data_IF_783907372511
#
_entry.id   IF_783907372511
#
_cell.length_a   1.000
_cell.length_b   1.000
_cell.length_c   1.000
_cell.angle_alpha   90.00
_cell.angle_beta   90.00
_cell.angle_gamma   90.00
#
_symmetry.space_group_name_H-M   'P 1'
#
loop_
_entity.id
_entity.type
_entity.pdbx_description
1 polymer ?
#
# COMPACT_ATOMS: atom_id res chain seq x y z
N UNK A 1 -84.09 16.38 -8.33
CA UNK A 1 -83.18 16.87 -7.20
C UNK A 1 -84.44 17.14 -5.99
N UNK A 2 -83.97 16.55 -4.97
CA UNK A 2 -84.60 17.45 -3.73
C UNK A 2 -83.49 17.06 -2.76
N UNK A 3 -83.37 17.57 -1.90
CA UNK A 3 -82.12 17.95 -0.52
C UNK A 3 -82.66 17.48 0.72
N UNK A 4 -81.33 17.50 1.68
CA UNK A 4 -81.86 17.35 3.10
C UNK A 4 -82.49 16.74 4.04
N UNK A 5 -81.47 15.45 4.83
CA UNK A 5 -81.59 16.34 6.25
C UNK A 5 -79.77 15.30 6.93
N UNK A 6 -79.40 15.84 7.72
CA UNK A 6 -78.29 14.83 8.48
C UNK A 6 -79.13 15.72 9.81
N UNK A 7 -79.15 14.20 11.03
CA UNK A 7 -79.29 14.51 12.69
C UNK A 7 -78.69 13.79 12.86
N UNK A 8 -77.77 13.95 14.20
CA UNK A 8 -76.82 13.08 14.89
C UNK A 8 -77.11 12.32 15.53
N UNK A 9 -76.64 11.51 16.48
CA UNK A 9 -76.80 10.97 17.51
C UNK A 9 -75.13 10.58 17.74
N UNK A 10 -74.94 11.57 19.23
CA UNK A 10 -73.47 10.95 19.84
C UNK A 10 -73.73 10.50 20.93
N UNK A 11 -73.46 9.03 21.18
CA UNK A 11 -72.62 8.91 22.55
C UNK A 11 -71.57 7.33 22.97
N UNK A 12 -70.63 7.80 22.88
CA UNK A 12 -69.88 7.50 24.16
C UNK A 12 -69.72 5.84 23.57
N UNK A 13 -68.86 5.28 23.93
CA UNK A 13 -67.24 4.49 24.17
C UNK A 13 -67.44 3.76 25.46
N UNK A 14 -66.62 2.61 25.15
CA UNK A 14 -65.64 2.24 25.63
C UNK A 14 -65.25 0.21 25.20
N UNK A 15 -64.12 0.46 25.21
CA UNK A 15 -63.48 -1.12 24.75
C UNK A 15 -63.32 -1.78 23.55
N UNK A 16 -62.63 -1.83 23.00
CA UNK A 16 -61.26 -2.80 23.54
C UNK A 16 -60.93 -4.03 22.46
N UNK A 17 -60.31 -4.13 21.50
CA UNK A 17 -59.46 -5.04 20.72
C UNK A 17 -59.88 -6.06 20.33
N UNK A 18 -60.29 -6.54 19.23
CA UNK A 18 -59.99 -8.32 18.77
C UNK A 18 -59.99 -8.01 16.70
N UNK A 19 -59.25 -7.49 16.68
CA UNK A 19 -59.02 -7.90 15.05
C UNK A 19 -57.89 -8.76 14.83
N UNK A 20 -58.67 -10.23 14.73
CA UNK A 20 -57.28 -11.14 14.13
C UNK A 20 -56.36 -10.98 13.15
N UNK A 21 -54.93 -11.21 13.63
CA UNK A 21 -53.73 -10.52 12.66
C UNK A 21 -53.40 -11.99 12.23
N UNK A 22 -53.80 -12.60 11.02
CA UNK A 22 -53.38 -13.31 9.89
C UNK A 22 -51.91 -13.66 10.08
N UNK A 23 -51.86 -15.28 10.46
CA UNK A 23 -50.39 -15.51 10.69
C UNK A 23 -49.75 -15.42 9.59
N UNK A 24 -48.67 -14.84 9.69
CA UNK A 24 -47.03 -15.36 9.20
C UNK A 24 -47.08 -15.18 7.86
N UNK A 25 -46.96 -14.29 6.92
CA UNK A 25 -45.78 -14.11 5.99
C UNK A 25 -44.47 -14.35 6.96
N UNK A 26 -43.91 -15.17 6.42
CA UNK A 26 -42.00 -15.88 6.84
C UNK A 26 -41.29 -14.38 6.17
N UNK A 27 -41.24 -13.52 6.93
CA UNK A 27 -40.17 -12.78 6.50
C UNK A 27 -38.86 -13.52 7.05
N UNK A 28 -37.94 -13.91 5.53
CA UNK A 28 -36.91 -14.06 4.93
C UNK A 28 -36.16 -12.95 5.81
N UNK A 29 -35.65 -13.06 6.83
CA UNK A 29 -34.41 -12.23 7.27
C UNK A 29 -33.43 -12.55 6.52
N UNK A 30 -32.86 -11.98 5.45
CA UNK A 30 -31.51 -12.23 4.51
C UNK A 30 -30.86 -11.61 5.62
N UNK A 31 -30.25 -12.45 6.34
CA UNK A 31 -28.85 -12.21 7.08
C UNK A 31 -27.38 -12.39 6.48
N UNK A 32 -27.50 -11.98 4.88
CA UNK A 32 -26.13 -11.85 4.28
C UNK A 32 -26.11 -10.60 4.63
N UNK A 33 -25.42 -9.87 5.62
CA UNK A 33 -24.70 -8.37 5.75
C UNK A 33 -23.76 -8.85 4.62
N UNK A 34 -23.32 -7.64 3.58
CA UNK A 34 -22.06 -8.10 3.07
C UNK A 34 -21.17 -7.86 3.31
N UNK A 35 -20.30 -9.39 3.47
CA UNK A 35 -19.17 -9.25 3.77
C UNK A 35 -18.01 -8.55 2.89
N UNK A 36 -17.75 -7.57 3.65
CA UNK A 36 -16.74 -6.53 2.50
C UNK A 36 -15.79 -7.11 2.79
N UNK A 37 -14.82 -7.30 1.80
CA UNK A 37 -13.54 -8.18 1.70
C UNK A 37 -12.19 -6.48 2.04
N UNK A 38 -11.52 -6.38 3.19
CA UNK A 38 -10.85 -5.42 3.81
C UNK A 38 -9.48 -5.51 2.45
N UNK A 39 -8.94 -4.63 2.56
CA UNK A 39 -7.83 -4.29 2.40
C UNK A 39 -6.54 -4.95 3.00
N UNK A 40 -5.95 -5.59 2.12
CA UNK A 40 -4.75 -7.05 2.70
C UNK A 40 -3.18 -6.62 1.97
N UNK A 41 -2.34 -6.63 2.74
CA UNK A 41 -1.07 -6.57 2.15
C UNK A 41 -0.08 -7.83 2.96
N UNK A 42 0.43 -8.29 1.89
CA UNK A 42 1.78 -9.26 2.34
C UNK A 42 2.71 -9.21 1.50
N UNK A 43 3.67 -9.27 2.96
CA UNK A 43 5.08 -8.91 2.08
C UNK A 43 5.64 -10.20 2.73
N UNK A 44 6.77 -10.91 1.54
CA UNK A 44 8.14 -11.23 1.86
C UNK A 44 9.35 -11.04 1.47
N UNK A 45 10.09 -11.29 2.61
CA UNK A 45 11.29 -10.90 2.63
C UNK A 45 12.64 -11.79 1.91
N UNK A 46 13.75 -11.40 2.13
CA UNK A 46 14.68 -11.85 1.50
C UNK A 46 16.19 -11.17 2.18
N UNK A 47 17.53 -12.33 2.18
CA UNK A 47 18.40 -11.52 2.77
C UNK A 47 19.33 -10.86 1.39
N UNK A 48 19.45 -9.61 1.70
CA UNK A 48 20.60 -9.19 1.33
C UNK A 48 22.01 -9.18 1.65
N UNK A 49 22.79 -9.59 1.19
CA UNK A 49 24.30 -9.87 1.24
C UNK A 49 25.09 -8.94 0.71
N UNK A 50 26.19 -7.94 2.12
CA UNK A 50 26.63 -7.13 1.39
C UNK A 50 28.33 -7.26 2.32
N UNK A 51 29.11 -7.89 1.67
CA UNK A 51 30.02 -8.32 2.32
C UNK A 51 29.78 -9.51 3.16
N UNK A 52 30.57 -9.61 4.59
CA UNK A 52 30.11 -10.71 5.33
C UNK A 52 28.73 -10.24 6.11
N UNK A 53 28.11 -9.25 5.94
CA UNK A 53 26.99 -8.86 6.44
C UNK A 53 25.59 -9.39 5.82
N UNK A 54 24.57 -9.58 6.05
CA UNK A 54 23.24 -9.33 5.79
C UNK A 54 21.98 -8.66 6.12
N UNK A 55 21.12 -8.43 5.56
CA UNK A 55 20.01 -7.30 6.03
C UNK A 55 19.11 -7.84 5.57
N UNK A 56 17.96 -7.81 5.86
CA UNK A 56 16.41 -8.35 5.38
C UNK A 56 15.99 -7.33 4.58
N UNK A 57 15.71 -7.59 3.24
CA UNK A 57 15.26 -6.84 1.67
C UNK A 57 13.50 -7.16 1.94
N UNK A 58 12.60 -6.37 0.82
CA UNK A 58 11.88 -6.79 0.08
C UNK A 58 12.15 -8.16 -1.11
N UNK A 59 11.61 -9.01 -1.16
CA UNK A 59 11.44 -10.02 -2.06
C UNK A 59 9.78 -9.94 -2.93
N UNK A 60 8.73 -9.89 -2.33
CA UNK A 60 7.46 -10.06 -3.03
C UNK A 60 6.59 -9.05 -2.02
N UNK A 61 5.55 -7.93 -2.86
CA UNK A 61 4.53 -7.72 -2.17
C UNK A 61 3.35 -8.24 -3.10
N UNK A 62 2.17 -8.30 -1.98
CA UNK A 62 0.73 -8.73 -2.64
C UNK A 62 0.40 -7.64 -1.60
N UNK A 63 -1.03 -7.04 -2.48
CA UNK A 63 -2.04 -6.24 -1.83
C UNK A 63 -3.26 -6.62 -3.06
N UNK A 64 -4.27 -6.67 -1.73
CA UNK A 64 -5.50 -6.03 -2.46
C UNK A 64 -5.83 -5.08 -1.91
N UNK A 65 -6.62 -3.94 -2.29
CA UNK A 65 -6.44 -2.67 -1.82
C UNK A 65 -8.09 -2.06 -1.97
N UNK A 66 -9.04 -2.01 -1.11
CA UNK A 66 -10.31 -1.37 -1.22
C UNK A 66 -9.92 0.03 -0.76
N UNK A 67 -11.01 1.31 -1.62
CA UNK A 67 -10.71 2.32 -1.57
C UNK A 67 -11.52 2.65 0.03
N UNK A 68 -12.33 2.40 0.30
CA UNK A 68 -13.49 2.43 1.47
C UNK A 68 -12.78 1.73 2.96
N UNK A 69 -11.62 0.91 2.67
CA UNK A 69 -10.78 0.72 3.69
C UNK A 69 -9.31 0.92 3.59
N UNK A 70 -8.90 2.43 3.62
CA UNK A 70 -7.41 2.96 3.48
C UNK A 70 -6.87 2.41 4.27
N UNK A 71 -5.26 1.67 4.18
CA UNK A 71 -4.67 1.37 5.15
C UNK A 71 -3.13 2.54 5.42
N UNK A 72 -2.63 3.12 6.27
CA UNK A 72 -1.75 3.69 6.32
C UNK A 72 -0.56 3.47 6.51
N UNK A 73 0.21 3.65 5.62
CA UNK A 73 1.51 3.84 5.26
C UNK A 73 2.58 4.54 5.87
N UNK A 74 4.23 4.34 5.76
CA UNK A 74 4.89 4.71 6.34
C UNK A 74 6.36 5.07 5.90
N UNK A 75 6.95 5.99 6.05
CA UNK A 75 8.29 6.44 4.70
C UNK A 75 9.06 6.05 5.54
N UNK A 76 9.83 5.45 4.52
CA UNK A 76 11.05 4.53 4.39
C UNK A 76 12.22 5.41 5.02
N UNK A 77 11.74 6.62 5.44
CA UNK A 77 12.91 7.42 6.29
C UNK A 77 12.92 6.63 7.48
N UNK A 78 12.21 6.43 8.25
CA UNK A 78 11.20 5.88 9.10
C UNK A 78 12.36 4.27 9.10
N UNK A 79 13.17 3.87 8.61
CA UNK A 79 13.66 2.47 8.28
C UNK A 79 15.29 3.17 8.80
N UNK A 80 15.51 2.52 9.93
CA UNK A 80 16.96 2.64 10.16
C UNK A 80 17.61 1.29 10.03
N UNK A 81 16.99 -0.14 10.03
CA UNK A 81 18.19 -1.35 9.86
C UNK A 81 18.64 -1.46 8.50
N UNK A 82 17.84 -1.01 7.50
CA UNK A 82 18.98 -0.94 6.62
C UNK A 82 19.87 0.21 5.97
N UNK A 83 20.03 1.22 6.80
CA UNK A 83 20.79 2.15 6.71
C UNK A 83 22.47 1.60 6.39
N UNK A 84 22.98 1.09 7.31
CA UNK A 84 24.05 0.38 6.91
C UNK A 84 24.60 -0.32 5.34
N UNK A 85 23.34 -0.72 5.41
CA UNK A 85 23.68 -1.68 3.93
C UNK A 85 23.85 -0.62 2.63
N UNK A 86 22.71 0.58 2.77
CA UNK A 86 22.77 1.51 1.46
C UNK A 86 23.89 2.39 1.77
N UNK A 87 24.58 2.64 3.02
CA UNK A 87 26.38 3.08 2.78
C UNK A 87 27.17 2.47 2.27
N UNK A 88 26.91 1.23 2.53
CA UNK A 88 27.91 -0.31 2.05
C UNK A 88 27.77 0.17 0.47
N UNK A 89 26.43 -0.21 0.12
CA UNK A 89 26.33 -0.36 -1.31
C UNK A 89 26.49 1.58 -2.09
N UNK A 90 26.65 2.75 -1.15
CA UNK A 90 26.99 3.65 -2.19
C UNK A 90 28.43 3.73 -2.02
N UNK A 91 29.06 3.27 -1.22
CA UNK A 91 30.34 3.31 -1.48
C UNK A 91 30.84 2.59 -1.90
N UNK A 92 30.52 1.25 -2.38
CA UNK A 92 30.69 0.09 -3.28
C UNK A 92 30.56 0.62 -4.60
N UNK A 93 29.15 1.40 -4.87
CA UNK A 93 28.80 1.67 -6.57
C UNK A 93 29.59 3.22 -6.76
N UNK A 94 29.91 4.33 -6.06
CA UNK A 94 30.28 5.21 -5.76
C UNK A 94 29.26 6.11 -6.46
N UNK A 95 27.83 6.10 -5.44
CA UNK A 95 26.80 6.67 -5.88
C UNK A 95 26.52 7.67 -4.83
N UNK A 96 26.19 8.86 -5.47
CA UNK A 96 25.65 9.76 -4.42
C UNK A 96 24.85 10.02 -4.01
N UNK A 97 24.78 9.88 -2.53
CA UNK A 97 23.60 10.00 -1.40
C UNK A 97 22.01 9.97 -2.07
N UNK A 98 21.48 11.38 -2.85
CA UNK A 98 20.32 11.34 -4.04
C UNK A 98 20.08 10.48 -4.65
N UNK A 99 20.97 9.15 -5.23
CA UNK A 99 20.88 8.85 -6.19
C UNK A 99 20.74 7.04 -6.11
N UNK A 100 20.44 6.66 -4.99
CA UNK A 100 20.41 5.52 -4.42
C UNK A 100 19.58 5.54 -2.85
N UNK A 101 18.18 5.16 -3.38
CA UNK A 101 16.92 4.81 -1.49
C UNK A 101 16.53 3.99 -1.29
N UNK A 102 15.58 3.97 -0.38
CA UNK A 102 15.10 2.96 0.12
C UNK A 102 13.67 2.84 -0.47
N UNK A 103 13.42 1.89 -1.43
CA UNK A 103 12.47 1.76 -2.55
C UNK A 103 10.96 0.96 -2.16
N UNK A 104 9.98 1.80 -1.54
CA UNK A 104 9.37 0.84 -1.19
C UNK A 104 8.82 -0.42 -2.43
N UNK A 105 8.35 -1.67 -2.25
CA UNK A 105 7.76 -2.34 -2.99
C UNK A 105 5.82 -1.67 -3.22
N UNK A 106 5.45 -1.63 -2.10
CA UNK A 106 4.20 -0.98 -2.03
C UNK A 106 4.13 0.32 -1.44
N UNK A 107 4.08 1.50 -2.37
CA UNK A 107 3.94 3.13 -1.86
C UNK A 107 3.65 2.96 -0.58
N UNK A 108 4.17 3.84 0.18
CA UNK A 108 3.90 4.70 1.16
C UNK A 108 2.10 5.29 1.35
N UNK A 109 1.77 5.62 0.09
CA UNK A 109 0.54 6.91 0.11
C UNK A 109 -0.47 5.60 -0.32
N UNK A 110 -0.28 4.13 -0.67
CA UNK A 110 -1.28 2.98 -1.05
C UNK A 110 -1.00 1.79 0.02
N UNK A 111 -0.40 2.38 1.85
CA UNK A 111 -0.55 1.73 2.93
C UNK A 111 0.86 0.95 2.70
N UNK A 112 1.67 1.47 2.43
CA UNK A 112 3.16 0.79 2.23
C UNK A 112 3.65 0.53 3.54
N UNK A 113 4.35 0.18 4.11
CA UNK A 113 5.06 0.01 5.85
C UNK A 113 6.06 0.16 5.59
N UNK A 114 7.22 0.80 6.34
CA UNK A 114 8.41 0.64 6.27
C UNK A 114 9.40 -0.33 6.99
N UNK A 115 8.99 -1.73 6.90
CA UNK A 115 9.57 -2.75 6.83
C UNK A 115 10.70 -3.40 6.06
N UNK A 116 11.18 -3.48 6.45
CA UNK A 116 12.43 -4.47 5.85
C UNK A 116 12.07 -5.50 4.56
N UNK A 117 11.11 -6.32 4.62
CA UNK A 117 10.49 -7.12 4.00
C UNK A 117 9.58 -5.95 2.82
N UNK A 118 9.62 -5.27 2.45
CA UNK A 118 8.84 -4.00 1.78
C UNK A 118 9.62 -3.17 1.52
N UNK A 119 11.16 -3.04 1.74
CA UNK A 119 11.90 -1.96 1.38
C UNK A 119 13.15 -2.93 0.22
N UNK A 120 13.44 -2.03 -0.61
CA UNK A 120 14.50 -2.72 -1.53
C UNK A 120 14.91 -1.59 -1.88
N UNK A 121 16.93 -1.45 -1.43
CA UNK A 121 17.64 -1.05 -2.73
C UNK A 121 17.68 -0.31 -3.96
N UNK A 122 16.88 0.87 -4.14
CA UNK A 122 16.63 0.82 -5.64
C UNK A 122 17.57 2.60 -6.30
N UNK A 123 17.74 2.72 -7.39
CA UNK A 123 17.92 4.18 -7.61
C UNK A 123 17.12 5.02 -7.65
N UNK A 124 17.25 6.26 -7.44
CA UNK A 124 16.34 6.79 -7.46
C UNK A 124 15.84 7.07 -8.98
N UNK A 125 16.57 6.85 -10.10
CA UNK A 125 15.44 6.94 -11.68
C UNK A 125 14.62 5.90 -11.48
N UNK A 126 15.10 4.85 -11.43
CA UNK A 126 13.81 3.52 -11.11
C UNK A 126 12.90 3.61 -10.58
N UNK A 127 13.26 4.01 -9.48
CA UNK A 127 12.35 4.84 -7.67
C UNK A 127 11.28 5.47 -8.75
N UNK A 128 11.73 6.55 -9.58
CA UNK A 128 10.89 7.90 -9.95
C UNK A 128 10.17 7.06 -11.67
N UNK A 129 10.74 6.08 -12.36
CA UNK A 129 9.63 5.86 -12.87
C UNK A 129 8.88 4.61 -12.67
N UNK A 130 8.90 4.05 -11.08
CA UNK A 130 8.20 2.74 -10.46
C UNK A 130 7.09 3.60 -10.11
N UNK A 131 7.15 5.08 -9.89
CA UNK A 131 6.31 5.91 -8.94
C UNK A 131 5.46 6.16 -10.22
N UNK A 132 6.20 6.69 -11.90
CA UNK A 132 5.51 7.20 -12.32
C UNK A 132 4.79 6.45 -13.20
N UNK A 133 4.37 5.23 -13.61
CA UNK A 133 4.24 4.27 -14.15
C UNK A 133 3.10 3.27 -13.33
N UNK A 134 3.61 2.58 -12.06
CA UNK A 134 2.54 1.56 -12.02
C UNK A 134 1.69 2.70 -10.55
N UNK A 135 2.55 3.17 -9.76
CA UNK A 135 1.95 4.14 -8.16
C UNK A 135 1.18 4.79 -8.17
N UNK A 136 1.24 5.89 -9.68
CA UNK A 136 0.50 6.94 -9.84
C UNK A 136 -0.92 6.36 -10.74
N UNK A 137 -1.36 4.94 -11.44
CA UNK A 137 -2.23 5.09 -11.73
C UNK A 137 -2.96 3.61 -10.44
N UNK A 138 -1.82 3.03 -9.33
CA UNK A 138 -2.75 2.56 -8.52
C UNK A 138 -3.59 3.85 -7.79
N UNK A 139 -2.71 4.75 -7.49
CA UNK A 139 -3.45 6.09 -6.47
C UNK A 139 -4.78 6.54 -7.13
N UNK A 140 -4.48 6.68 -8.33
CA UNK A 140 -5.39 7.28 -9.72
C UNK A 140 -6.79 6.21 -9.75
N UNK A 141 -6.70 4.88 -9.71
CA UNK A 141 -8.19 3.74 -9.73
C UNK A 141 -8.37 3.96 -8.19
N UNK A 142 -7.23 4.12 -7.20
CA UNK A 142 -7.55 3.88 -5.60
C UNK A 142 -8.72 4.95 -5.40
N UNK A 143 -8.17 6.32 -5.75
CA UNK A 143 -8.37 7.57 -4.66
C UNK A 143 -9.46 8.47 -5.36
N UNK A 144 -9.00 8.16 -7.06
CA UNK A 144 -9.76 8.92 -7.91
C UNK A 144 -10.80 7.95 -8.40
N UNK A 145 -10.77 7.03 -8.72
CA UNK A 145 -12.23 6.14 -9.47
C UNK A 145 -12.88 5.38 -8.39
N UNK A 146 -11.92 5.35 -6.85
CA UNK A 146 -12.87 4.87 -6.20
C UNK A 146 -13.02 2.90 -6.98
N UNK A 147 -12.22 2.49 -7.27
CA UNK A 147 -11.73 1.28 -7.93
C UNK A 147 -11.12 0.25 -6.77
N UNK A 148 -11.62 -0.97 -6.52
CA UNK A 148 -10.33 -1.87 -5.63
C UNK A 148 -9.81 -2.49 -6.72
N UNK A 149 -8.04 -2.44 -6.41
CA UNK A 149 -6.99 -3.07 -7.47
C UNK A 149 -6.85 -4.19 -6.49
N UNK A 150 -6.25 -5.12 -7.20
CA UNK A 150 -4.99 -5.87 -6.77
C UNK A 150 -3.59 -5.53 -7.45
N UNK A 151 -2.34 -5.50 -6.55
CA UNK A 151 -1.25 -4.81 -6.87
C UNK A 151 -0.07 -6.18 -6.41
N UNK A 152 1.03 -6.51 -6.89
CA UNK A 152 1.88 -7.27 -6.44
C UNK A 152 3.33 -5.98 -7.39
N UNK A 153 4.41 -6.57 -6.78
CA UNK A 153 5.76 -6.34 -6.65
C UNK A 153 6.84 -7.61 -6.47
N UNK A 154 7.85 -8.19 -7.42
CA UNK A 154 8.40 -8.94 -7.38
C UNK A 154 10.05 -8.27 -7.34
N UNK A 155 10.90 -8.75 -6.85
CA UNK A 155 12.60 -8.40 -7.09
C UNK A 155 12.84 -9.58 -7.45
N UNK A 156 13.21 -9.70 -8.70
CA UNK A 156 14.35 -10.84 -9.10
C UNK A 156 15.63 -10.22 -9.35
N UNK A 157 17.01 -11.26 -9.45
CA UNK A 157 17.75 -11.13 -9.27
C UNK A 157 18.68 -11.79 -7.84
N UNK A 158 19.76 -11.75 -7.76
CA UNK A 158 20.25 -12.26 -6.68
C UNK A 158 20.95 -11.00 -5.63
N UNK A 159 19.98 -11.16 -4.59
CA UNK A 159 19.95 -10.10 -3.57
C UNK A 159 21.30 -9.98 -3.09
N UNK A 160 22.14 -9.23 -3.82
CA UNK A 160 23.67 -9.44 -2.98
C UNK A 160 24.58 -7.76 -3.42
N UNK A 161 25.40 -7.30 -3.09
CA UNK A 161 26.29 -5.99 -3.34
C UNK A 161 27.09 -5.70 -4.59
N UNK A 162 27.18 -7.43 -4.93
CA UNK A 162 28.40 -7.73 -6.08
C UNK A 162 27.18 -7.28 -7.55
N UNK A 163 25.67 -7.57 -7.02
CA UNK A 163 24.62 -7.61 -8.24
C UNK A 163 24.56 -6.43 -8.31
N UNK A 164 24.84 -5.61 -9.27
CA UNK A 164 24.91 -4.13 -9.82
C UNK A 164 23.28 -4.40 -10.20
N UNK A 165 22.74 -5.18 -10.67
CA UNK A 165 21.12 -4.93 -11.50
C UNK A 165 20.32 -5.79 -10.63
N UNK A 166 19.04 -5.37 -10.68
CA UNK A 166 17.50 -5.92 -9.66
C UNK A 166 16.93 -5.39 -10.75
N UNK A 167 15.81 -6.80 -10.89
CA UNK A 167 14.53 -6.10 -11.44
C UNK A 167 13.16 -6.18 -10.38
N UNK A 168 11.99 -4.96 -10.88
CA UNK A 168 11.12 -5.35 -9.96
C UNK A 168 10.38 -5.32 -11.01
N UNK A 169 9.54 -6.61 -10.68
CA UNK A 169 8.50 -7.30 -11.73
C UNK A 169 7.01 -6.86 -11.22
N UNK A 170 6.58 -6.29 -11.55
CA UNK A 170 5.40 -5.02 -11.45
C UNK A 170 3.75 -6.13 -11.83
N UNK A 171 3.03 -5.81 -11.07
CA UNK A 171 1.00 -6.64 -11.88
C UNK A 171 0.47 -5.82 -11.50
N UNK A 172 -0.66 -5.29 -11.57
CA UNK A 172 -1.85 -4.65 -11.25
C UNK A 172 -2.75 -4.42 -11.93
N UNK A 173 -4.06 -4.28 -11.62
CA UNK A 173 -5.47 -4.85 -12.16
C UNK A 173 -6.70 -4.51 -11.02
N UNK A 174 -7.77 -4.65 -11.85
CA UNK A 174 -9.35 -4.58 -10.48
C UNK A 174 -9.53 -5.68 -10.01
N UNK A 175 -9.19 -5.24 -8.89
CA UNK A 175 -10.21 -6.56 -8.06
C UNK A 175 -11.19 -6.79 -7.90
N UNK A 176 -12.49 -7.73 -8.35
CA UNK A 176 -13.80 -7.86 -7.77
C UNK A 176 -14.22 -8.44 -6.26
N UNK A 177 -14.07 -7.32 -5.59
CA UNK A 177 -14.00 -7.72 -3.86
C UNK A 177 -15.40 -8.75 -3.42
N UNK A 178 -16.26 -8.61 -4.79
CA UNK A 178 -17.62 -9.82 -4.21
C UNK A 178 -17.13 -11.21 -4.39
N UNK A 179 -16.25 -11.53 -5.24
CA UNK A 179 -16.28 -12.45 -5.92
C UNK A 179 -14.92 -13.21 -5.26
N UNK A 180 -14.20 -12.49 -4.46
CA UNK A 180 -13.19 -12.34 -4.27
C UNK A 180 -11.46 -12.29 -5.12
N UNK A 181 -11.80 -12.11 -6.22
CA UNK A 181 -10.65 -12.30 -7.69
C UNK A 181 -10.26 -11.51 -7.90
N UNK A 182 -8.92 -11.44 -8.53
CA UNK A 182 -8.23 -10.93 -9.60
C UNK A 182 -8.53 -10.58 -10.75
N UNK A 183 -8.56 -9.90 -11.66
CA UNK A 183 -9.08 -9.47 -12.93
C UNK A 183 -7.63 -9.54 -13.76
N UNK A 184 -7.54 -10.22 -15.13
CA UNK A 184 -6.24 -9.44 -15.67
C UNK A 184 -5.79 -7.91 -15.67
N UNK A 185 -4.49 -8.24 -15.42
CA UNK A 185 -3.59 -6.65 -15.26
C UNK A 185 -3.76 -5.96 -16.16
N UNK A 186 -4.32 -4.94 -15.71
CA UNK A 186 -4.03 -3.78 -16.47
C UNK A 186 -2.62 -2.92 -16.87
N UNK A 187 -2.22 -3.07 -15.89
CA UNK A 187 -0.10 -2.70 -15.82
C UNK A 187 0.32 -3.99 -15.84
N UNK A 188 1.50 -4.59 -16.37
CA UNK A 188 2.55 -5.34 -16.09
C UNK A 188 3.84 -5.25 -17.02
N UNK A 189 4.74 -5.22 -16.03
CA UNK A 189 5.85 -4.58 -16.37
C UNK A 189 7.35 -5.18 -15.66
N UNK A 190 8.60 -5.04 -15.77
CA UNK A 190 9.64 -5.03 -15.18
C UNK A 190 10.26 -3.53 -15.07
N UNK A 191 10.96 -2.95 -14.32
CA UNK A 191 11.49 -1.78 -14.29
C UNK A 191 12.88 -2.17 -13.36
N UNK A 192 14.11 -1.78 -14.28
CA UNK A 192 15.15 -2.32 -13.68
C UNK A 192 16.04 -1.09 -12.88
N UNK A 193 16.54 -1.95 -11.86
CA UNK A 193 17.28 -1.01 -10.91
C UNK A 193 19.02 -1.07 -10.93
N UNK A 194 20.04 -0.31 -11.80
CA UNK A 194 20.98 -0.41 -12.08
C UNK A 194 21.83 0.63 -11.08
N UNK A 195 22.54 -0.38 -10.06
CA UNK A 195 23.50 0.64 -9.39
C UNK A 195 24.83 1.01 -9.74
N UNK A 196 25.24 -0.51 -10.34
CA UNK A 196 26.58 0.16 -11.48
C UNK A 196 26.41 1.50 -11.99
N UNK A 197 25.40 1.80 -12.54
CA UNK A 197 24.43 3.11 -13.53
C UNK A 197 23.77 3.95 -13.06
N UNK A 198 23.67 4.74 -12.17
CA UNK A 198 22.16 4.90 -10.97
C UNK A 198 21.98 6.42 -12.13
N UNK A 199 22.46 6.74 -12.90
CA UNK A 199 22.13 7.96 -13.51
C UNK A 199 21.32 7.72 -14.95
N UNK A 200 21.71 6.58 -15.84
CA UNK A 200 21.76 6.01 -16.93
C UNK A 200 19.74 5.86 -17.24
N UNK A 201 19.07 6.62 -16.54
CA UNK A 201 17.99 6.59 -16.82
C UNK A 201 17.24 8.13 -16.75
N UNK A 202 17.70 8.34 -18.11
CA UNK A 202 17.24 10.10 -18.63
C UNK A 202 15.84 10.20 -18.91
N UNK A 203 15.04 9.26 -18.89
CA UNK A 203 13.38 9.48 -19.27
C UNK A 203 12.74 9.42 -18.09
N UNK A 204 13.14 10.21 -16.66
CA UNK A 204 12.61 10.70 -15.60
C UNK A 204 12.31 11.88 -15.55
N UNK A 205 12.42 12.60 -16.68
CA UNK A 205 12.38 14.36 -16.69
C UNK A 205 11.34 14.50 -17.31
N UNK A 206 9.64 14.35 -16.56
CA UNK A 206 8.49 15.05 -16.78
C UNK A 206 8.21 15.84 -15.08
N UNK A 207 8.02 16.62 -15.03
CA UNK A 207 7.17 17.56 -14.38
C UNK A 207 5.10 17.05 -14.02
N UNK A 208 5.03 16.79 -15.09
CA UNK A 208 3.67 16.95 -15.59
C UNK A 208 2.68 15.15 -14.01
N UNK A 209 3.32 14.33 -14.19
CA UNK A 209 2.78 13.03 -13.42
C UNK A 209 3.41 13.31 -12.39
N UNK A 210 4.06 13.77 -11.66
CA UNK A 210 3.93 14.09 -10.28
C UNK A 210 3.38 15.26 -9.68
N UNK A 211 3.01 16.44 -10.49
CA UNK A 211 2.03 17.17 -9.84
C UNK A 211 0.65 17.18 -9.89
N UNK A 212 0.16 16.29 -10.55
CA UNK A 212 -1.04 15.45 -10.82
C UNK A 212 -1.42 14.39 -10.05
N UNK A 213 -0.73 13.62 -9.39
CA UNK A 213 -0.64 12.57 -8.57
C UNK A 213 -0.74 13.39 -7.18
N UNK A 214 0.06 14.20 -7.58
CA UNK A 214 -0.02 15.18 -6.08
C UNK A 214 -1.34 16.13 -5.79
N UNK A 215 -1.96 16.53 -6.67
CA UNK A 215 -2.98 17.12 -6.14
C UNK A 215 -3.80 16.08 -6.14
N UNK A 216 -4.07 14.68 -6.85
CA UNK A 216 -5.54 13.33 -6.58
C UNK A 216 -4.75 13.12 -4.97
N UNK A 217 -3.61 13.10 -4.68
CA UNK A 217 -3.31 12.38 -3.53
C UNK A 217 -4.47 13.23 -2.09
N UNK A 218 -3.46 14.61 -2.64
CA UNK A 218 -4.04 15.48 -1.41
C UNK A 218 -5.59 15.45 -1.27
N UNK A 219 -6.38 15.65 -2.68
CA UNK A 219 -7.72 15.80 -2.74
C UNK A 219 -8.26 14.52 -2.02
N UNK A 220 -7.77 13.27 -2.02
CA UNK A 220 -8.77 11.66 -1.36
C UNK A 220 -7.71 12.10 -0.18
N UNK A 221 -7.31 12.89 0.39
CA UNK A 221 -7.00 12.67 1.70
C UNK A 221 -7.87 13.70 2.38
N UNK A 222 -8.24 14.73 1.88
CA UNK A 222 -9.13 16.14 2.78
C UNK A 222 -10.65 15.13 2.43
N UNK A 223 -11.14 13.87 1.45
CA UNK A 223 -12.24 13.53 1.54
C UNK A 223 -12.16 12.23 2.43
N UNK A 224 -11.09 11.72 3.10
CA UNK A 224 -10.79 10.65 3.87
C UNK A 224 -10.62 9.17 3.33
N UNK A 225 -10.63 9.22 2.03
CA UNK A 225 -10.14 8.26 1.01
C UNK A 225 -9.14 7.92 1.21
N UNK A 226 -7.87 8.59 1.66
CA UNK A 226 -6.25 8.24 1.73
C UNK A 226 -5.81 8.66 3.42
N UNK A 227 -5.16 7.88 3.86
CA UNK A 227 -4.37 8.63 5.08
C UNK A 227 -3.19 9.07 4.58
N UNK A 228 -2.32 10.16 5.42
CA UNK A 228 -1.41 10.32 5.68
C UNK A 228 -0.34 9.62 6.06
N UNK A 229 0.99 9.07 5.14
CA UNK A 229 1.74 7.93 6.09
C UNK A 229 2.41 8.39 7.28
N UNK A 230 2.79 7.37 8.19
CA UNK A 230 3.59 7.56 9.60
C UNK A 230 5.23 8.42 8.83
N UNK A 231 5.68 9.55 9.30
CA UNK A 231 6.86 10.40 9.08
C UNK A 231 7.55 10.14 10.23
N UNK A 232 7.63 9.64 11.35
CA UNK A 232 8.48 9.62 12.69
C UNK A 232 7.85 8.43 13.54
N UNK A 233 8.55 7.45 14.28
CA UNK A 233 8.15 6.93 15.30
C UNK A 233 7.21 7.03 16.39
N UNK A 234 7.61 8.18 17.16
CA UNK A 234 6.63 8.39 17.93
C UNK A 234 4.75 8.99 16.71
N UNK A 235 4.89 9.03 15.84
CA UNK A 235 3.00 8.91 15.19
C UNK A 235 2.86 7.53 15.41
N UNK A 236 3.48 6.71 15.41
CA UNK A 236 3.10 5.15 15.11
C UNK A 236 2.42 4.27 16.47
N UNK A 237 1.30 3.75 16.25
CA UNK A 237 0.70 2.73 17.19
C UNK A 237 1.43 1.61 18.11
N UNK A 238 1.35 0.88 18.95
CA UNK A 238 1.74 -0.29 19.60
C UNK A 238 1.97 -1.66 18.39
N UNK A 239 1.29 -1.62 17.75
CA UNK A 239 1.24 -2.63 16.63
C UNK A 239 1.66 -2.55 15.95
N UNK A 240 1.77 -1.09 14.75
CA UNK A 240 2.87 -0.78 13.94
C UNK A 240 4.36 -0.73 14.42
N UNK A 241 4.67 -0.59 15.40
CA UNK A 241 5.76 -0.82 16.37
C UNK A 241 6.42 -2.33 16.45
N UNK A 242 5.72 -2.42 16.99
CA UNK A 242 5.83 -4.03 17.11
C UNK A 242 6.13 -5.32 15.50
N UNK A 243 5.23 -4.66 14.52
CA UNK A 243 5.60 -5.12 13.25
C UNK A 243 6.84 -4.89 12.70
N UNK A 244 7.04 -3.66 13.04
CA UNK A 244 8.50 -3.06 12.52
C UNK A 244 9.79 -3.69 13.37
N UNK A 245 9.69 -4.07 14.50
CA UNK A 245 10.84 -4.38 15.33
C UNK A 245 11.16 -6.00 14.38
N UNK A 246 9.88 -6.60 14.30
CA UNK A 246 10.08 -7.70 13.66
C UNK A 246 10.42 -7.70 12.82
N UNK A 247 10.55 -7.13 11.59
CA UNK A 247 11.21 -6.98 10.24
C UNK A 247 12.64 -6.80 10.35
N UNK A 248 12.87 -6.43 11.42
CA UNK A 248 14.71 -5.49 11.48
C UNK A 248 15.78 -6.44 11.97
N UNK A 249 15.78 -7.51 11.22
CA UNK A 249 16.96 -8.51 11.19
C UNK A 249 18.11 -8.03 10.47
N UNK A 250 19.22 -6.81 11.32
CA UNK A 250 20.40 -7.32 10.55
C UNK A 250 21.38 -8.20 11.22
N UNK A 251 21.80 -9.40 10.80
CA UNK A 251 22.40 -10.25 11.50
C UNK A 251 23.77 -9.79 11.65
N UNK A 252 24.51 -9.17 12.57
CA UNK A 252 25.82 -8.80 12.96
C UNK A 252 26.61 -9.77 13.46
N UNK A 253 26.67 -10.97 12.42
CA UNK A 253 28.53 -11.35 12.35
C UNK A 253 29.29 -10.43 12.66
N UNK A 254 29.61 -10.06 13.79
CA UNK A 254 31.04 -9.51 13.88
C UNK A 254 30.95 -8.05 14.01
N UNK A 255 31.03 -7.08 14.79
CA UNK A 255 31.35 -5.95 15.19
C UNK A 255 33.21 -6.38 15.37
N UNK A 256 34.01 -6.73 14.57
CA UNK A 256 35.40 -6.58 14.22
C UNK A 256 35.40 -5.11 14.33
N UNK A 257 35.50 -4.17 15.35
CA UNK A 257 36.43 -2.99 15.40
C UNK A 257 37.56 -3.18 14.76
N UNK A 258 37.50 -2.40 13.15
CA UNK A 258 39.24 -2.14 12.62
C UNK A 258 38.83 -1.08 11.25
N UNK A 259 39.51 0.19 10.82
CA UNK A 259 39.20 0.84 10.33
C UNK A 259 38.76 0.58 8.76
N UNK A 260 38.01 1.67 8.11
CA UNK A 260 38.27 1.69 6.92
C UNK A 260 39.65 2.83 6.69
N UNK A 261 40.45 1.76 5.97
CA UNK A 261 41.49 2.30 5.34
C UNK A 261 40.98 2.47 3.84
N UNK A 262 41.34 3.79 3.14
CA UNK A 262 41.07 3.97 2.23
C UNK A 262 42.30 3.72 1.11
N UNK A 263 42.10 3.30 -0.08
CA UNK A 263 42.76 3.30 -1.00
C UNK A 263 41.82 3.96 -2.49
#
# INVERSE_FOLDING_TARGET
MAEFKVEHKKQQSSGGDAVSQRKGAAVLQDNRRPVQAKSYVRNEGQNFTWGKHKTMVGKKMEALLDPADPVRGESANINADQTPMMDALRAHYVINGGDLVKGHLLNDNLGGKALNNNLFPITRAANKQHLMTTENYAKTQLWTHQSPIWYTVEVSGSPNANQHTHEFNVSLGHWDMKKNTKHAAAIQGSITSNMGDPRDYDGANGDDLETYSAGTLKAAMAKGLALHPHTGLASMNDQDQDARKKAGSITTSEHGSNGYNSY
#
